data_IF_918601138644
#
_entry.id   IF_918601138644
#
_cell.length_a   1.000
_cell.length_b   1.000
_cell.length_c   1.000
_cell.angle_alpha   90.00
_cell.angle_beta   90.00
_cell.angle_gamma   90.00
#
_symmetry.space_group_name_H-M   'P 1'
#
loop_
_entity.id
_entity.type
_entity.pdbx_description
1 polymer ?
#
# COMPACT_ATOMS: atom_id res chain seq x y z
N UNK A 1 42.13 -7.96 -32.95
CA UNK A 1 41.65 -7.31 -31.47
C UNK A 1 40.62 -6.74 -31.53
N UNK A 2 39.27 -7.99 -31.10
CA UNK A 2 38.25 -7.93 -31.12
C UNK A 2 37.91 -7.26 -29.66
N UNK A 3 37.33 -5.87 -29.68
CA UNK A 3 37.14 -5.06 -29.04
C UNK A 3 35.74 -5.24 -28.31
N UNK A 4 35.13 -6.09 -26.98
CA UNK A 4 34.53 -6.45 -26.63
C UNK A 4 33.87 -5.56 -26.10
N UNK A 5 32.10 -4.91 -26.27
CA UNK A 5 31.26 -4.48 -25.36
C UNK A 5 31.01 -4.49 -24.34
N UNK A 6 31.46 -3.39 -23.58
CA UNK A 6 30.90 -3.39 -21.91
C UNK A 6 29.29 -4.10 -21.99
N UNK A 7 29.13 -5.36 -21.43
CA UNK A 7 27.79 -5.89 -21.20
C UNK A 7 27.28 -4.73 -19.98
N UNK A 8 25.95 -3.75 -20.43
CA UNK A 8 25.49 -3.59 -19.40
C UNK A 8 24.53 -4.62 -18.52
N UNK A 9 24.76 -4.05 -17.31
CA UNK A 9 24.15 -4.90 -16.41
C UNK A 9 23.32 -5.00 -16.38
N UNK A 10 22.18 -6.06 -16.72
CA UNK A 10 20.94 -6.86 -16.90
C UNK A 10 20.67 -6.07 -15.59
N UNK A 11 18.99 -5.20 -15.45
CA UNK A 11 18.81 -4.50 -14.21
C UNK A 11 18.00 -6.17 -13.88
N UNK A 12 18.46 -6.30 -12.55
CA UNK A 12 18.33 -7.80 -11.78
C UNK A 12 17.25 -7.97 -11.80
N UNK A 13 16.31 -8.34 -12.11
CA UNK A 13 14.84 -8.56 -12.62
C UNK A 13 14.63 -9.14 -11.16
N UNK A 14 13.56 -8.90 -10.14
CA UNK A 14 12.92 -8.85 -8.89
C UNK A 14 12.96 -10.56 -8.79
N UNK A 15 13.71 -10.72 -7.92
CA UNK A 15 13.74 -12.57 -7.59
C UNK A 15 12.59 -12.86 -7.03
N UNK A 16 11.83 -12.20 -6.09
CA UNK A 16 11.12 -12.41 -5.30
C UNK A 16 9.79 -11.12 -5.81
N UNK A 17 8.56 -11.56 -5.72
CA UNK A 17 7.65 -10.94 -6.09
C UNK A 17 6.84 -10.71 -4.49
N UNK A 18 6.53 -9.74 -3.99
CA UNK A 18 5.91 -8.93 -3.07
C UNK A 18 4.04 -8.65 -2.81
N UNK A 19 3.17 -9.43 -2.42
CA UNK A 19 1.86 -9.11 -2.49
C UNK A 19 1.03 -9.41 -1.04
N UNK A 20 -0.67 -8.86 -1.44
CA UNK A 20 -0.84 -8.89 -0.02
C UNK A 20 -2.83 -9.77 -0.68
N UNK A 21 -3.21 -10.27 0.56
CA UNK A 21 -4.55 -10.67 0.20
C UNK A 21 -5.51 -9.64 0.28
N UNK A 22 -6.48 -9.52 -0.60
CA UNK A 22 -6.87 -8.59 -0.90
C UNK A 22 -8.49 -8.62 0.14
N UNK A 23 -8.75 -10.12 0.86
CA UNK A 23 -9.69 -9.95 1.72
C UNK A 23 -8.93 -9.42 3.00
N UNK A 24 -7.42 -9.53 3.34
CA UNK A 24 -7.26 -9.04 4.73
C UNK A 24 -7.41 -7.58 4.95
N UNK A 25 -6.79 -6.74 3.34
CA UNK A 25 -6.69 -5.21 3.24
C UNK A 25 -8.32 -4.89 2.79
N UNK A 26 -9.37 -5.67 3.72
CA UNK A 26 -10.42 -5.07 3.62
C UNK A 26 -11.34 -5.07 2.17
N UNK A 27 -10.81 -5.19 0.87
CA UNK A 27 -11.12 -5.06 -0.28
C UNK A 27 -11.55 -5.89 -1.22
N UNK A 28 -11.54 -7.31 -0.24
CA UNK A 28 -12.26 -8.45 -1.03
C UNK A 28 -13.35 -8.35 -2.42
N UNK A 29 -12.55 -8.35 -3.46
CA UNK A 29 -13.15 -8.45 -4.89
C UNK A 29 -14.11 -7.42 -4.93
N UNK A 30 -12.45 -5.82 -4.97
CA UNK A 30 -13.18 -4.91 -4.97
C UNK A 30 -11.88 -3.94 -5.91
N UNK A 31 -12.10 -2.60 -6.79
CA UNK A 31 -11.19 -2.15 -7.56
C UNK A 31 -9.94 -1.33 -7.08
N UNK A 32 -10.66 -0.60 -5.78
CA UNK A 32 -10.23 -0.28 -4.97
C UNK A 32 -8.82 -1.24 -4.15
N UNK A 33 -8.75 -2.68 -4.39
CA UNK A 33 -7.81 -3.28 -3.72
C UNK A 33 -6.52 -3.44 -4.56
N UNK A 34 -6.69 -3.26 -5.96
CA UNK A 34 -5.53 -2.50 -6.87
C UNK A 34 -4.85 -1.74 -6.27
N UNK A 35 -5.46 -0.47 -6.62
CA UNK A 35 -5.24 0.96 -5.92
C UNK A 35 -4.57 1.10 -4.53
N UNK A 36 -4.62 -0.29 -3.36
CA UNK A 36 -4.35 0.26 -2.13
C UNK A 36 -2.68 -0.91 -2.92
N UNK A 37 -2.85 -1.89 -3.34
CA UNK A 37 -1.89 -2.39 -3.46
C UNK A 37 -0.61 -1.75 -4.18
N UNK A 38 -1.15 -1.02 -4.51
CA UNK A 38 -0.17 0.11 -5.85
C UNK A 38 0.42 1.21 -4.87
N UNK A 39 -0.11 1.96 -3.82
CA UNK A 39 -0.39 2.27 -2.92
C UNK A 39 0.67 1.41 -1.63
N UNK A 40 0.62 0.79 -1.25
CA UNK A 40 1.23 -0.41 -0.09
C UNK A 40 3.10 -0.44 -0.90
N UNK A 41 3.23 -0.50 -2.23
CA UNK A 41 4.12 -0.94 -2.88
C UNK A 41 4.37 -2.06 -3.34
N UNK A 42 2.99 -2.97 -3.45
CA UNK A 42 2.90 -4.57 -3.48
C UNK A 42 3.59 -4.45 -5.04
N UNK A 43 3.90 -6.00 -5.91
CA UNK A 43 3.97 -5.82 -7.39
C UNK A 43 2.66 -6.46 -7.60
N UNK A 44 1.94 -7.05 -6.78
CA UNK A 44 0.85 -7.49 -7.14
C UNK A 44 -0.57 -8.43 -5.52
N UNK A 45 -1.52 -8.77 -6.30
CA UNK A 45 -2.32 -8.77 -5.06
C UNK A 45 -2.86 -10.93 -5.32
N UNK A 46 -3.00 -11.60 -4.18
CA UNK A 46 -3.64 -12.27 -4.32
C UNK A 46 -5.49 -11.93 -3.83
N UNK A 47 -6.32 -12.54 -5.09
CA UNK A 47 -7.63 -11.95 -5.19
C UNK A 47 -8.10 -12.98 -4.68
N UNK A 48 -9.52 -13.01 -4.20
CA UNK A 48 -10.26 -13.69 -3.57
C UNK A 48 -11.55 -14.28 -4.47
N UNK A 49 -11.87 -15.46 -4.40
CA UNK A 49 -13.08 -16.18 -5.07
C UNK A 49 -14.65 -15.69 -4.75
N UNK A 50 -14.28 -14.44 -3.79
CA UNK A 50 -15.74 -13.81 -3.08
C UNK A 50 -16.19 -14.70 -2.39
N UNK A 51 -16.70 -14.82 -1.50
CA UNK A 51 -17.75 -15.37 0.31
C UNK A 51 -18.44 -16.50 -0.27
N UNK A 52 -17.87 -17.75 0.71
CA UNK A 52 -18.27 -18.91 0.19
C UNK A 52 -19.46 -19.19 1.61
N UNK A 53 -19.65 -19.09 2.19
CA UNK A 53 -20.28 -19.35 3.14
C UNK A 53 -21.06 -20.39 3.41
N UNK A 54 -22.40 -20.41 3.49
CA UNK A 54 -22.93 -21.88 3.13
C UNK A 54 -23.58 -22.08 2.17
N UNK A 55 -23.33 -21.13 0.99
CA UNK A 55 -23.34 -21.56 -0.41
C UNK A 55 -22.74 -22.42 -1.46
N UNK A 56 -23.45 -22.85 -2.13
CA UNK A 56 -22.96 -23.87 -2.84
C UNK A 56 -22.20 -23.43 -4.29
N UNK A 57 -22.25 -21.99 -4.45
CA UNK A 57 -20.93 -21.32 -5.40
C UNK A 57 -20.32 -19.87 -4.39
N UNK A 58 -19.28 -19.64 -5.07
CA UNK A 58 -19.26 -18.38 -4.42
C UNK A 58 -19.67 -16.91 -4.93
N UNK A 59 -19.88 -16.10 -3.99
CA UNK A 59 -20.19 -15.12 -4.65
C UNK A 59 -19.07 -14.11 -5.33
N UNK A 60 -18.93 -14.48 -6.49
CA UNK A 60 -17.65 -14.21 -7.34
C UNK A 60 -18.31 -13.40 -8.44
N UNK A 61 -18.28 -11.96 -8.31
CA UNK A 61 -18.43 -11.21 -9.30
C UNK A 61 -18.12 -11.08 -10.36
N UNK A 62 -16.12 -12.15 -10.52
CA UNK A 62 -15.98 -12.17 -11.76
C UNK A 62 -15.86 -13.26 -12.96
N UNK A 63 -17.30 -13.84 -12.87
CA UNK A 63 -18.38 -14.66 -13.54
C UNK A 63 -18.36 -13.73 -14.80
N UNK A 64 -19.16 -12.18 -14.37
CA UNK A 64 -19.23 -11.57 -15.42
C UNK A 64 -18.02 -10.98 -16.03
N UNK A 65 -18.29 -11.55 -17.69
CA UNK A 65 -17.09 -11.10 -18.31
C UNK A 65 -16.85 -9.61 -18.22
N UNK A 66 -17.68 -8.67 -18.46
CA UNK A 66 -17.66 -7.28 -18.35
C UNK A 66 -16.55 -6.98 -16.97
N UNK A 67 -17.28 -7.25 -15.73
CA UNK A 67 -16.25 -7.20 -14.69
C UNK A 67 -14.96 -7.42 -14.53
N UNK A 68 -14.54 -8.88 -14.83
CA UNK A 68 -13.67 -9.38 -14.93
C UNK A 68 -12.53 -8.64 -16.04
N UNK A 69 -13.29 -8.12 -17.16
CA UNK A 69 -12.02 -7.23 -18.26
C UNK A 69 -12.08 -6.10 -17.39
N UNK A 70 -13.08 -5.27 -16.54
CA UNK A 70 -12.89 -4.10 -15.99
C UNK A 70 -12.05 -4.31 -14.91
N UNK A 71 -11.75 -5.15 -13.73
CA UNK A 71 -10.81 -5.64 -12.77
C UNK A 71 -9.57 -5.78 -13.66
N UNK A 72 -9.58 -6.59 -14.89
CA UNK A 72 -7.84 -7.21 -15.65
C UNK A 72 -7.60 -5.25 -16.00
N UNK A 73 -8.61 -4.48 -16.80
CA UNK A 73 -8.13 -3.34 -17.24
C UNK A 73 -7.41 -2.41 -16.10
N UNK A 74 -7.93 -2.45 -14.90
CA UNK A 74 -7.64 -1.20 -13.77
C UNK A 74 -6.86 -2.55 -13.22
N UNK A 75 -5.66 -3.55 -12.87
CA UNK A 75 -4.84 -4.12 -12.73
C UNK A 75 -3.83 -3.76 -13.54
N UNK A 76 -4.22 -3.89 -14.58
CA UNK A 76 -2.61 -3.36 -15.82
C UNK A 76 -1.92 -1.86 -16.14
N UNK A 77 -3.62 -0.87 -16.25
CA UNK A 77 -3.31 0.28 -15.95
C UNK A 77 -2.34 0.91 -14.65
N UNK A 78 -2.93 0.18 -13.25
CA UNK A 78 -1.95 0.09 -12.48
C UNK A 78 -0.23 -0.60 -12.36
N UNK A 79 -0.41 -1.36 -13.11
CA UNK A 79 1.11 -2.46 -13.23
C UNK A 79 1.13 -3.56 -11.88
N UNK A 80 -0.13 -3.47 -11.31
CA UNK A 80 -0.37 -4.79 -10.09
C UNK A 80 -0.74 -5.95 -10.50
N UNK A 81 -0.42 -6.82 -10.77
CA UNK A 81 -0.43 -8.58 -10.79
C UNK A 81 -1.76 -9.04 -10.22
N UNK A 82 -1.86 -9.79 -10.62
CA UNK A 82 -2.92 -10.85 -9.68
C UNK A 82 -2.00 -12.35 -9.14
N UNK A 83 -1.44 -12.66 -8.48
CA UNK A 83 -0.01 -13.26 -8.65
C UNK A 83 -0.68 -15.07 -8.03
N UNK A 84 -2.21 -14.58 -7.37
CA UNK A 84 -2.91 -16.03 -7.42
C UNK A 84 -4.67 -15.99 -6.82
N UNK A 85 -5.39 -16.62 -7.45
CA UNK A 85 -6.00 -16.58 -6.92
C UNK A 85 -6.77 -17.31 -5.77
N UNK A 86 -7.61 -16.61 -4.64
CA UNK A 86 -7.72 -17.15 -3.13
C UNK A 86 -9.16 -18.11 -3.16
N UNK A 87 -9.28 -19.28 -2.79
CA UNK A 87 -10.85 -19.89 -2.18
C UNK A 87 -10.67 -19.71 -0.79
N UNK A 88 -10.74 -18.55 -0.26
CA UNK A 88 -10.87 -18.22 1.39
C UNK A 88 -11.99 -18.94 1.66
N UNK A 89 -12.89 -19.33 1.23
CA UNK A 89 -14.22 -19.56 1.71
C UNK A 89 -13.65 -21.03 2.67
N UNK A 90 -13.13 -21.99 2.29
CA UNK A 90 -12.37 -22.91 2.99
C UNK A 90 -11.51 -23.04 3.91
N UNK A 91 -11.60 -21.47 4.39
CA UNK A 91 -10.99 -21.99 6.21
C UNK A 91 -12.23 -22.04 6.79
N UNK A 92 -13.63 -21.75 6.09
CA UNK A 92 -14.67 -21.81 7.31
C UNK A 92 -15.23 -23.18 6.51
N UNK A 93 -14.91 -24.01 5.33
CA UNK A 93 -15.78 -25.06 4.99
C UNK A 93 -15.07 -26.56 4.54
N UNK A 94 -15.52 -27.67 5.19
CA UNK A 94 -14.95 -28.69 5.01
C UNK A 94 -14.50 -29.34 3.61
N UNK A 95 -13.72 -28.97 3.48
CA UNK A 95 -13.56 -30.10 1.72
C UNK A 95 -13.78 -31.32 2.14
N UNK A 96 -14.16 -31.94 3.04
CA UNK A 96 -14.58 -33.74 2.75
C UNK A 96 -15.65 -33.70 2.61
N UNK A 97 -16.89 -32.41 2.86
CA UNK A 97 -18.09 -32.01 3.01
C UNK A 97 -18.90 -31.65 2.25
N UNK A 98 -17.95 -30.86 0.89
CA UNK A 98 -18.61 -29.87 -0.14
C UNK A 98 -18.74 -30.71 -1.33
N UNK A 99 -19.67 -31.12 -1.34
CA UNK A 99 -20.02 -31.62 -2.66
C UNK A 99 -19.67 -31.11 -4.18
N UNK A 100 -19.62 -30.16 -3.95
CA UNK A 100 -19.34 -29.04 -5.05
C UNK A 100 -18.13 -28.57 -5.34
N UNK A 101 -17.38 -29.29 -4.61
CA UNK A 101 -15.56 -28.76 -4.63
C UNK A 101 -15.28 -28.29 -5.88
N UNK A 102 -15.54 -29.55 -6.66
CA UNK A 102 -15.04 -29.57 -8.28
C UNK A 102 -15.69 -28.26 -9.08
N UNK A 103 -17.04 -27.57 -8.70
CA UNK A 103 -17.47 -26.53 -9.56
C UNK A 103 -17.07 -25.59 -8.84
N UNK A 104 -16.09 -25.62 -7.88
CA UNK A 104 -16.15 -24.23 -7.14
C UNK A 104 -14.45 -24.10 -7.55
N UNK A 105 -13.85 -24.91 -7.91
CA UNK A 105 -12.42 -25.09 -8.39
C UNK A 105 -12.53 -24.42 -9.58
N UNK A 106 -13.62 -25.21 -10.32
CA UNK A 106 -13.60 -24.82 -11.81
C UNK A 106 -14.42 -23.27 -11.98
N UNK A 107 -14.84 -22.72 -11.40
CA UNK A 107 -15.18 -21.36 -11.36
C UNK A 107 -14.12 -20.41 -11.01
N UNK A 108 -12.88 -21.07 -9.82
CA UNK A 108 -11.84 -20.34 -10.09
C UNK A 108 -10.95 -20.66 -11.21
N UNK A 109 -10.82 -21.37 -11.89
CA UNK A 109 -9.79 -21.90 -12.86
C UNK A 109 -10.40 -20.98 -13.84
N UNK A 110 -11.64 -20.69 -14.06
CA UNK A 110 -12.47 -20.15 -15.06
C UNK A 110 -12.00 -18.78 -15.12
N UNK A 111 -11.79 -17.80 -13.36
CA UNK A 111 -11.55 -16.87 -13.11
C UNK A 111 -10.28 -16.64 -13.20
N UNK A 112 -9.24 -17.69 -12.99
CA UNK A 112 -7.77 -17.57 -13.01
C UNK A 112 -7.78 -16.85 -14.75
N UNK A 113 -8.40 -17.83 -15.63
CA UNK A 113 -8.00 -17.01 -17.14
C UNK A 113 -8.53 -16.03 -17.66
N UNK A 114 -9.54 -15.36 -16.94
CA UNK A 114 -10.40 -13.86 -17.19
C UNK A 114 -8.72 -12.64 -16.82
N UNK A 115 -8.31 -12.69 -15.74
CA UNK A 115 -7.65 -12.74 -14.54
C UNK A 115 -5.93 -12.26 -15.32
N UNK A 116 -5.85 -13.06 -16.78
CA UNK A 116 -4.87 -12.80 -17.18
C UNK A 116 -3.82 -14.14 -17.37
N UNK A 117 -4.55 -15.15 -17.01
CA UNK A 117 -3.87 -16.08 -16.91
C UNK A 117 -3.00 -16.49 -15.39
N UNK A 118 -3.60 -16.38 -14.64
CA UNK A 118 -3.11 -17.13 -13.02
C UNK A 118 -3.04 -18.01 -13.09
N UNK A 119 -1.88 -18.65 -12.35
CA UNK A 119 -1.64 -19.97 -12.27
C UNK A 119 -1.50 -20.76 -11.15
N UNK A 120 -1.43 -19.82 -10.34
CA UNK A 120 -1.97 -20.47 -8.53
C UNK A 120 -3.00 -20.25 -8.21
N UNK A 121 -3.77 -20.89 -7.40
CA UNK A 121 -4.89 -21.20 -6.51
C UNK A 121 -4.25 -21.53 -5.79
N UNK A 122 -4.65 -21.02 -4.18
CA UNK A 122 -4.47 -20.91 -2.95
C UNK A 122 -6.09 -21.61 -2.25
N UNK A 123 -6.29 -23.15 -1.41
CA UNK A 123 -6.98 -23.71 -1.35
C UNK A 123 -6.35 -24.31 0.18
N UNK A 124 -6.99 -23.27 1.29
CA UNK A 124 -6.79 -23.98 2.64
C UNK A 124 -7.76 -24.93 3.27
N UNK A 125 -6.96 -25.70 3.74
CA UNK A 125 -7.86 -26.66 4.60
C UNK A 125 -8.12 -26.63 5.96
N UNK A 126 -8.09 -25.66 6.33
CA UNK A 126 -8.89 -25.10 7.63
C UNK A 126 -9.83 -25.50 8.13
N UNK A 127 -11.07 -25.41 7.40
CA UNK A 127 -12.55 -25.87 7.62
C UNK A 127 -12.88 -27.40 7.57
N UNK A 128 -11.58 -28.37 6.98
CA UNK A 128 -11.60 -29.23 7.69
C UNK A 128 -11.09 -29.67 9.28
N UNK A 129 -10.89 -28.73 9.85
CA UNK A 129 -10.72 -29.06 11.53
C UNK A 129 -8.89 -29.66 10.97
N UNK A 130 -8.50 -30.30 12.54
CA UNK A 130 -6.87 -31.05 12.46
C UNK A 130 -6.88 -32.52 12.22
N UNK A 131 -8.29 -32.74 12.80
CA UNK A 131 -8.57 -34.28 13.14
C UNK A 131 -8.39 -35.35 11.60
N UNK A 132 -8.56 -34.34 10.21
CA UNK A 132 -7.90 -35.27 9.06
C UNK A 132 -6.82 -36.10 9.36
N UNK A 133 -5.80 -35.22 9.97
CA UNK A 133 -4.48 -35.65 9.99
C UNK A 133 -4.14 -36.87 10.48
N UNK A 134 -4.80 -37.39 11.32
CA UNK A 134 -5.08 -38.55 12.33
C UNK A 134 -6.32 -39.47 12.10
N UNK A 135 -7.65 -38.98 11.39
CA UNK A 135 -8.62 -39.82 11.21
C UNK A 135 -8.33 -40.01 9.58
N UNK A 136 -8.19 -41.47 9.46
CA UNK A 136 -7.87 -41.90 8.22
C UNK A 136 -9.37 -42.33 7.28
N UNK A 137 -10.32 -42.08 7.45
CA UNK A 137 -11.58 -41.85 6.50
C UNK A 137 -11.76 -40.86 6.12
N UNK A 138 -11.77 -39.77 6.92
CA UNK A 138 -11.51 -38.22 6.48
C UNK A 138 -10.76 -38.29 5.57
N UNK A 139 -9.35 -38.52 5.79
CA UNK A 139 -8.10 -38.22 5.25
C UNK A 139 -8.00 -38.90 3.62
N UNK A 140 -8.58 -40.03 3.38
CA UNK A 140 -9.36 -41.03 2.85
C UNK A 140 -9.77 -40.09 1.66
N UNK A 141 -10.31 -39.05 1.96
CA UNK A 141 -11.97 -38.54 1.52
C UNK A 141 -11.51 -37.22 1.04
N UNK A 142 -10.47 -36.73 1.67
CA UNK A 142 -9.70 -35.31 1.38
C UNK A 142 -8.39 -35.84 0.60
N UNK A 143 -7.78 -36.59 0.26
CA UNK A 143 -6.49 -36.91 -0.30
C UNK A 143 -7.63 -37.38 -1.81
N UNK A 144 -8.34 -38.41 -2.01
CA UNK A 144 -9.28 -38.79 -2.97
C UNK A 144 -9.57 -36.80 -3.98
N UNK A 145 -10.16 -35.96 -2.88
CA UNK A 145 -10.79 -35.04 -3.57
C UNK A 145 -9.82 -34.28 -4.07
N UNK A 146 -8.50 -33.77 -3.60
CA UNK A 146 -7.10 -33.45 -3.86
C UNK A 146 -6.62 -33.55 -5.05
N UNK A 147 -6.81 -34.92 -4.68
CA UNK A 147 -6.54 -35.56 -6.27
C UNK A 147 -7.23 -35.59 -7.76
N UNK A 148 -8.33 -35.19 -7.76
CA UNK A 148 -9.29 -34.79 -8.70
C UNK A 148 -9.22 -33.63 -8.93
N UNK A 149 -8.91 -32.28 -7.79
CA UNK A 149 -8.81 -31.44 -7.96
C UNK A 149 -7.71 -30.67 -8.48
N UNK A 150 -6.34 -31.93 -8.28
CA UNK A 150 -5.31 -31.61 -9.00
C UNK A 150 -5.06 -31.89 -10.46
N UNK A 151 -5.75 -33.29 -10.60
CA UNK A 151 -6.04 -33.55 -12.06
C UNK A 151 -6.28 -32.29 -12.95
N UNK A 152 -7.80 -32.22 -12.45
CA UNK A 152 -8.12 -30.83 -13.18
C UNK A 152 -7.39 -29.80 -13.30
N UNK A 153 -6.65 -29.21 -12.36
CA UNK A 153 -5.36 -28.00 -12.18
C UNK A 153 -4.88 -28.27 -13.48
N UNK A 154 -3.83 -29.88 -13.43
CA UNK A 154 -2.76 -30.15 -14.51
C UNK A 154 -3.30 -29.81 -15.91
N UNK A 155 -4.86 -30.26 -16.03
CA UNK A 155 -5.59 -30.37 -17.31
C UNK A 155 -5.23 -28.89 -17.92
N UNK A 156 -5.86 -27.97 -16.98
CA UNK A 156 -6.05 -26.17 -17.49
C UNK A 156 -4.05 -25.24 -16.78
N UNK A 157 -3.01 -26.34 -17.06
CA UNK A 157 -2.55 -25.59 -16.53
C UNK A 157 -2.37 -24.93 -15.16
N UNK A 158 -2.61 -25.44 -14.14
CA UNK A 158 -2.98 -24.66 -13.37
C UNK A 158 -2.17 -25.30 -11.91
N UNK A 159 -1.80 -25.09 -10.76
CA UNK A 159 -1.25 -25.42 -9.59
C UNK A 159 -2.29 -24.91 -8.46
N UNK A 160 -3.06 -25.80 -7.52
CA UNK A 160 -3.84 -25.37 -6.32
C UNK A 160 -3.08 -25.79 -5.15
N UNK A 161 -1.96 -24.71 -4.85
CA UNK A 161 -1.58 -24.62 -3.41
C UNK A 161 -2.24 -25.05 -2.17
N UNK A 162 -2.34 -25.51 -1.48
CA UNK A 162 -3.06 -26.09 -0.19
C UNK A 162 -2.05 -25.47 1.40
N UNK A 163 -2.97 -25.23 2.14
CA UNK A 163 -2.34 -24.57 3.33
C UNK A 163 -2.97 -25.60 4.43
N UNK A 164 -2.06 -26.46 4.73
CA UNK A 164 -2.56 -27.60 5.90
C UNK A 164 -1.46 -27.60 7.18
N UNK A 165 -1.93 -27.75 8.36
CA UNK A 165 -1.21 -27.98 9.78
C UNK A 165 -0.01 -28.58 10.13
N UNK A 166 0.56 -29.26 8.87
CA UNK A 166 1.69 -30.45 9.07
C UNK A 166 3.28 -29.71 8.32
N UNK A 167 3.82 -30.04 9.28
CA UNK A 167 5.28 -30.17 9.19
C UNK A 167 5.37 -30.70 7.24
N UNK A 168 6.94 -30.40 7.00
CA UNK A 168 7.64 -30.69 5.60
C UNK A 168 7.51 -32.13 5.09
N UNK A 169 7.89 -33.36 6.42
CA UNK A 169 7.87 -34.39 6.52
C UNK A 169 5.89 -35.19 5.90
N UNK A 170 5.03 -34.44 6.70
CA UNK A 170 3.82 -34.52 6.68
C UNK A 170 3.07 -34.05 5.56
N UNK A 171 3.57 -33.15 5.02
CA UNK A 171 3.46 -32.89 3.80
C UNK A 171 4.03 -33.11 2.56
N UNK A 172 4.93 -33.79 2.61
CA UNK A 172 5.67 -34.87 1.30
C UNK A 172 4.94 -36.07 1.50
N UNK A 173 4.47 -36.49 2.71
CA UNK A 173 3.66 -37.94 2.65
C UNK A 173 2.32 -37.25 2.20
N UNK A 174 1.54 -36.27 2.26
CA UNK A 174 0.02 -35.96 1.48
C UNK A 174 0.02 -35.52 0.55
N UNK A 175 1.68 -35.41 -0.08
CA UNK A 175 1.90 -35.05 -1.52
C UNK A 175 1.71 -36.23 -2.20
N UNK A 176 2.61 -36.87 -1.85
CA UNK A 176 2.85 -38.69 -2.59
C UNK A 176 1.67 -39.72 -2.81
N UNK A 177 0.65 -39.34 -0.85
CA UNK A 177 -0.84 -40.15 -1.64
C UNK A 177 -1.56 -39.16 -2.36
N UNK A 178 -1.72 -38.06 -2.53
CA UNK A 178 -2.78 -37.46 -3.49
C UNK A 178 -2.04 -37.84 -5.05
N UNK A 179 -0.56 -38.23 -5.03
CA UNK A 179 -0.45 -38.74 -6.47
C UNK A 179 -0.61 -37.05 -7.59
N UNK A 180 -0.87 -36.11 -7.32
CA UNK A 180 -1.11 -35.46 -8.48
C UNK A 180 -0.08 -34.17 -8.66
N UNK A 181 0.75 -34.09 -9.60
CA UNK A 181 1.43 -32.79 -10.34
C UNK A 181 0.34 -31.30 -10.04
N UNK A 182 -0.67 -31.50 -10.10
CA UNK A 182 -1.58 -30.33 -9.61
C UNK A 182 -1.72 -29.66 -8.40
N UNK A 183 -1.05 -30.37 -7.63
CA UNK A 183 -1.05 -30.08 -6.29
C UNK A 183 0.55 -29.38 -6.28
N UNK A 184 0.68 -28.79 -4.69
CA UNK A 184 1.80 -28.22 -4.36
C UNK A 184 0.93 -27.32 -2.37
N UNK A 185 2.18 -27.18 -1.90
CA UNK A 185 1.84 -26.51 -0.92
C UNK A 185 1.86 -25.00 -0.60
N UNK A 186 1.28 -24.31 -0.59
CA UNK A 186 0.98 -22.77 0.14
C UNK A 186 1.71 -22.93 0.75
N UNK A 187 3.12 -22.52 1.33
CA UNK A 187 3.50 -22.74 2.42
C UNK A 187 3.25 -21.27 3.40
N UNK A 188 3.40 -21.55 4.33
CA UNK A 188 2.49 -20.50 5.61
C UNK A 188 3.32 -20.26 6.84
N UNK A 189 4.07 -19.00 6.91
CA UNK A 189 5.15 -18.93 8.44
C UNK A 189 4.47 -19.31 9.39
N UNK A 190 3.15 -19.03 9.54
CA UNK A 190 2.88 -19.17 10.93
C UNK A 190 2.46 -20.47 11.48
N UNK A 191 1.88 -21.29 10.68
CA UNK A 191 2.11 -22.59 11.14
C UNK A 191 2.95 -23.23 11.11
N UNK A 192 4.02 -23.01 11.15
CA UNK A 192 5.39 -23.20 11.34
C UNK A 192 5.76 -22.74 12.91
N UNK A 193 5.40 -21.47 13.08
CA UNK A 193 6.06 -21.30 14.34
C UNK A 193 4.68 -21.33 15.29
N UNK A 194 3.89 -21.64 14.93
CA UNK A 194 2.90 -21.65 16.14
C UNK A 194 3.42 -23.64 16.42
N UNK A 195 3.70 -24.01 15.60
CA UNK A 195 3.88 -25.73 16.35
C UNK A 195 5.03 -25.56 16.65
N UNK A 196 6.22 -23.94 17.10
CA UNK A 196 7.74 -24.16 17.69
C UNK A 196 8.49 -24.85 16.40
N UNK A 197 8.38 -25.33 15.37
CA UNK A 197 9.03 -25.87 14.24
C UNK A 197 10.35 -24.59 13.85
N UNK A 198 11.33 -25.33 12.97
CA UNK A 198 12.45 -24.05 12.23
C UNK A 198 11.62 -23.77 10.60
N UNK A 199 11.69 -22.83 10.67
CA UNK A 199 10.81 -22.35 8.92
C UNK A 199 11.72 -22.67 7.96
N UNK A 200 13.54 -22.76 8.63
CA UNK A 200 14.41 -23.13 7.45
C UNK A 200 14.99 -24.49 7.22
N UNK A 201 14.53 -25.05 8.16
CA UNK A 201 14.84 -26.80 8.44
C UNK A 201 13.88 -27.37 7.32
N UNK A 202 12.58 -26.53 7.82
CA UNK A 202 11.29 -26.98 7.00
C UNK A 202 11.16 -27.09 5.44
N UNK A 203 11.73 -26.06 4.87
CA UNK A 203 12.35 -25.38 3.72
C UNK A 203 13.02 -26.65 2.96
N UNK A 204 13.55 -26.97 3.62
CA UNK A 204 15.37 -27.60 2.86
C UNK A 204 14.38 -28.81 2.94
N UNK A 205 13.64 -29.24 4.08
CA UNK A 205 12.83 -30.64 3.40
C UNK A 205 11.89 -30.70 2.87
N UNK A 206 11.15 -30.21 2.69
CA UNK A 206 9.95 -29.51 2.14
C UNK A 206 10.49 -29.70 0.31
N UNK A 207 11.27 -28.73 -0.16
CA UNK A 207 12.14 -28.86 -1.18
C UNK A 207 11.38 -27.34 -2.04
N UNK A 208 11.89 -26.85 -2.66
CA UNK A 208 11.47 -26.23 -3.92
C UNK A 208 10.17 -25.98 -4.51
N UNK A 209 10.53 -27.20 -5.40
CA UNK A 209 9.11 -27.81 -6.43
C UNK A 209 8.22 -28.05 -5.86
N UNK A 210 8.08 -28.24 -4.21
CA UNK A 210 6.54 -28.35 -3.96
C UNK A 210 6.32 -27.13 -2.99
N UNK A 211 6.50 -25.84 -3.41
CA UNK A 211 5.99 -24.88 -2.86
C UNK A 211 5.96 -24.12 -3.80
N UNK A 212 4.50 -23.84 -4.45
CA UNK A 212 3.95 -22.86 -5.09
C UNK A 212 4.03 -21.61 -4.67
N UNK A 213 3.69 -20.97 -3.61
CA UNK A 213 3.87 -19.46 -3.27
C UNK A 213 3.76 -19.77 -1.27
N UNK A 214 3.87 -18.94 -0.78
CA UNK A 214 4.67 -18.27 0.48
C UNK A 214 3.39 -17.41 0.99
N UNK A 215 2.52 -17.55 2.05
CA UNK A 215 2.11 -16.64 3.19
C UNK A 215 3.49 -16.25 3.96
N UNK A 216 3.55 -15.00 3.88
CA UNK A 216 4.73 -14.39 4.89
C UNK A 216 4.09 -13.77 5.78
N UNK A 217 3.60 -14.28 7.03
CA UNK A 217 2.34 -14.05 7.91
C UNK A 217 2.90 -14.63 9.53
N UNK A 218 2.55 -13.94 10.47
CA UNK A 218 2.68 -14.32 11.69
C UNK A 218 1.34 -14.25 12.55
N UNK A 219 1.57 -14.96 13.59
CA UNK A 219 0.12 -14.65 14.47
C UNK A 219 -0.86 -13.69 14.56
N UNK A 220 -0.13 -12.34 14.23
CA UNK A 220 -0.93 -11.10 14.23
C UNK A 220 -0.81 -10.70 15.12
N UNK A 221 0.01 -10.05 15.60
CA UNK A 221 0.03 -9.36 16.98
C UNK A 221 1.50 -8.03 16.94
N UNK A 222 2.26 -8.26 16.16
CA UNK A 222 3.85 -7.13 15.62
C UNK A 222 3.34 -7.68 13.51
N UNK A 223 4.55 -6.59 13.69
CA UNK A 223 4.85 -6.64 12.41
C UNK A 223 6.28 -7.21 12.03
N UNK A 224 6.33 -8.38 10.99
CA UNK A 224 7.32 -9.31 10.32
C UNK A 224 8.88 -8.65 10.43
N UNK A 225 8.80 -7.66 10.68
CA UNK A 225 10.21 -7.26 11.23
C UNK A 225 10.53 -7.06 12.97
N UNK A 226 9.21 -7.21 13.92
CA UNK A 226 9.66 -6.80 14.81
C UNK A 226 8.76 -8.38 15.65
N UNK A 227 8.83 -9.41 14.62
CA UNK A 227 8.52 -10.72 15.61
C UNK A 227 10.01 -11.60 15.11
N UNK A 228 10.61 -12.00 16.99
CA UNK A 228 11.27 -12.71 17.10
C UNK A 228 11.37 -14.04 16.21
N UNK A 229 10.80 -14.65 16.25
CA UNK A 229 10.49 -16.32 15.72
C UNK A 229 10.37 -16.43 13.83
N UNK A 230 10.25 -15.41 13.72
CA UNK A 230 10.84 -15.44 11.89
C UNK A 230 12.07 -14.33 11.46
N UNK A 231 13.01 -15.00 11.82
CA UNK A 231 14.19 -14.66 10.57
C UNK A 231 14.37 -14.86 9.59
N UNK A 232 13.77 -13.26 8.77
CA UNK A 232 13.54 -13.13 7.45
C UNK A 232 15.01 -13.42 6.65
N UNK A 233 15.71 -12.39 6.71
CA UNK A 233 17.55 -12.54 6.73
C UNK A 233 17.83 -14.14 6.06
N UNK A 234 17.67 -15.33 7.21
CA UNK A 234 17.76 -16.34 7.09
C UNK A 234 16.83 -17.43 6.64
N UNK A 235 15.37 -16.88 6.66
CA UNK A 235 14.64 -17.74 5.21
C UNK A 235 15.19 -17.35 4.05
N UNK A 236 15.43 -16.04 3.72
CA UNK A 236 16.04 -15.58 2.01
C UNK A 236 17.11 -16.69 1.86
N UNK A 237 18.03 -16.50 2.62
CA UNK A 237 19.28 -17.52 2.60
C UNK A 237 19.15 -18.76 2.11
N UNK A 238 18.04 -19.79 2.73
CA UNK A 238 17.37 -20.78 2.51
C UNK A 238 16.89 -20.92 1.37
N UNK A 239 16.18 -19.80 1.19
CA UNK A 239 14.90 -19.51 -0.58
C UNK A 239 16.01 -20.00 -1.44
N UNK A 240 17.10 -18.95 -1.40
CA UNK A 240 18.14 -18.66 -2.73
C UNK A 240 19.25 -19.69 -2.60
N UNK A 241 18.98 -20.79 -1.98
CA UNK A 241 20.26 -21.76 -2.01
C UNK A 241 19.19 -22.64 -2.37
N UNK A 242 18.14 -23.31 -2.31
CA UNK A 242 16.77 -24.04 -2.90
C UNK A 242 16.78 -23.29 -4.43
N UNK A 243 16.98 -21.99 -4.85
CA UNK A 243 16.47 -21.95 -6.02
C UNK A 243 15.05 -21.66 -6.52
N UNK A 244 14.40 -21.31 -5.03
CA UNK A 244 12.64 -21.06 -5.00
C UNK A 244 12.90 -19.53 -5.61
N UNK A 245 11.80 -19.20 -6.08
CA UNK A 245 11.45 -18.02 -6.71
C UNK A 245 9.85 -18.26 -6.58
N UNK A 246 8.95 -17.22 -6.25
CA UNK A 246 7.75 -16.75 -6.22
C UNK A 246 6.85 -15.66 -5.68
N UNK A 247 5.75 -15.96 -5.34
CA UNK A 247 4.89 -15.13 -4.62
C UNK A 247 5.02 -14.69 -2.71
N UNK A 248 5.57 -14.01 -2.28
CA UNK A 248 5.07 -13.96 -1.09
C UNK A 248 4.10 -13.19 -0.68
N UNK A 249 2.73 -13.39 -0.27
CA UNK A 249 1.92 -12.83 0.33
C UNK A 249 2.01 -12.63 1.67
N UNK A 250 1.35 -11.20 2.18
CA UNK A 250 1.24 -10.92 3.67
C UNK A 250 -0.09 -10.98 3.86
N UNK A 251 -0.39 -11.95 4.61
CA UNK A 251 -2.02 -12.22 4.90
C UNK A 251 -2.15 -11.46 6.14
N UNK A 252 -1.03 -11.65 7.28
CA UNK A 252 -1.46 -10.76 8.62
C UNK A 252 -0.55 -10.27 8.87
N UNK A 253 -0.05 -10.24 10.07
CA UNK A 253 0.94 -9.35 11.14
C UNK A 253 0.59 -8.02 11.04
N UNK A 254 -0.33 -8.04 11.45
CA UNK A 254 -1.11 -6.12 12.26
C UNK A 254 -0.48 -5.95 13.79
N UNK A 255 0.15 -4.60 14.07
CA UNK A 255 0.35 -4.60 14.70
C UNK A 255 -0.97 -4.54 15.81
N UNK A 256 -1.10 -4.81 17.20
CA UNK A 256 -2.45 -4.77 18.15
C UNK A 256 -3.05 -3.40 18.29
N UNK A 257 -1.98 -2.70 18.27
CA UNK A 257 -1.86 -0.89 18.68
C UNK A 257 -2.72 -0.41 17.71
N UNK A 258 -2.48 -0.55 16.96
CA UNK A 258 -3.30 -0.25 15.45
C UNK A 258 -3.78 -0.96 14.38
N UNK A 259 -4.44 -2.15 14.64
CA UNK A 259 -4.76 -3.13 13.93
C UNK A 259 -5.77 -2.39 12.74
N UNK A 260 -6.47 -1.74 13.06
CA UNK A 260 -7.46 -1.15 12.05
C UNK A 260 -6.48 -0.07 10.92
N UNK A 261 -5.05 0.16 11.03
CA UNK A 261 -4.71 0.87 10.03
C UNK A 261 -3.80 0.18 9.06
N UNK A 262 -4.89 -0.30 8.03
CA UNK A 262 -4.53 -1.05 6.91
C UNK A 262 -3.03 -0.73 6.01
N UNK A 263 -3.35 0.42 5.82
CA UNK A 263 -1.66 0.81 5.29
C UNK A 263 -0.87 1.15 5.88
N UNK A 264 -0.45 1.20 7.30
CA UNK A 264 0.79 1.23 8.33
C UNK A 264 0.85 -0.15 8.06
N UNK A 265 -0.30 -0.50 8.65
CA UNK A 265 0.21 -2.39 9.21
C UNK A 265 0.84 -3.07 7.51
N UNK A 266 0.31 -3.08 6.53
CA UNK A 266 0.38 -3.85 5.34
C UNK A 266 1.50 -3.31 4.54
N UNK A 267 1.76 -1.65 4.56
CA UNK A 267 2.99 -1.07 4.35
C UNK A 267 3.85 -1.43 4.61
N UNK A 268 4.41 -1.68 6.03
CA UNK A 268 5.72 -1.59 6.96
C UNK A 268 6.01 -3.33 6.45
N UNK A 269 4.97 -4.44 6.69
CA UNK A 269 5.78 -5.68 6.14
C UNK A 269 5.69 -5.84 4.89
N UNK A 270 4.95 -5.52 3.81
CA UNK A 270 5.23 -4.90 2.05
C UNK A 270 7.02 -4.52 2.37
N UNK A 271 7.43 -3.76 2.91
CA UNK A 271 8.07 -2.63 2.46
C UNK A 271 9.36 -3.58 3.07
N UNK A 272 9.16 -4.15 4.25
CA UNK A 272 10.16 -5.20 5.32
C UNK A 272 10.69 -6.06 3.93
N UNK A 273 9.74 -6.58 3.38
CA UNK A 273 9.99 -8.17 2.70
C UNK A 273 10.32 -7.74 1.70
N UNK A 274 10.63 -6.41 0.51
CA UNK A 274 10.86 -5.75 0.01
C UNK A 274 12.28 -5.62 0.00
N UNK A 275 12.95 -5.02 1.23
CA UNK A 275 14.23 -4.66 2.06
C UNK A 275 14.40 -6.11 1.50
N UNK A 276 14.50 -7.10 2.52
CA UNK A 276 14.88 -8.19 3.04
C UNK A 276 15.26 -9.05 1.18
N UNK A 277 14.10 -9.85 0.31
CA UNK A 277 14.40 -10.42 -0.40
C UNK A 277 14.62 -9.50 -1.84
N UNK A 278 14.46 -8.51 -2.11
CA UNK A 278 14.90 -7.69 -2.92
C UNK A 278 16.01 -6.79 -2.89
N UNK A 279 16.20 -6.42 -4.20
CA UNK A 279 17.34 -4.89 -3.98
C UNK A 279 16.39 -3.82 -4.03
N UNK A 280 16.12 -3.19 -2.49
CA UNK A 280 15.24 -1.70 -2.61
C UNK A 280 16.44 -0.74 -2.22
N UNK A 281 15.90 0.35 -3.18
CA UNK A 281 16.30 1.37 -3.86
C UNK A 281 16.45 2.34 -1.93
N UNK A 282 17.77 2.42 -1.27
CA UNK A 282 18.08 3.33 -0.55
C UNK A 282 17.72 4.86 -0.77
N UNK A 283 17.23 5.42 0.09
CA UNK A 283 16.48 7.01 -0.35
C UNK A 283 18.03 7.64 -0.82
N UNK A 284 17.77 8.48 -2.00
CA UNK A 284 18.51 8.80 -2.56
C UNK A 284 18.77 10.91 -1.57
N UNK A 285 17.60 10.78 -0.99
CA UNK A 285 17.39 12.36 0.43
C UNK A 285 17.94 11.62 1.70
N UNK A 286 19.04 12.01 2.16
CA UNK A 286 18.88 11.56 3.74
C UNK A 286 18.04 12.62 4.51
N UNK A 287 17.79 12.25 5.67
CA UNK A 287 17.14 13.03 6.12
C UNK A 287 17.71 13.71 7.40
N UNK A 288 17.63 15.08 7.39
CA UNK A 288 18.42 15.80 8.25
C UNK A 288 18.01 15.90 9.73
N UNK A 289 18.01 14.79 10.44
CA UNK A 289 17.71 14.44 12.08
C UNK A 289 18.97 14.74 12.98
N UNK A 290 20.11 14.91 12.48
CA UNK A 290 21.29 14.93 13.35
C UNK A 290 20.97 15.97 14.12
N UNK A 291 21.67 16.12 15.74
CA UNK A 291 21.70 16.68 16.23
C UNK A 291 19.98 16.75 17.01
N UNK A 292 18.89 16.69 16.33
CA UNK A 292 17.77 17.14 16.54
C UNK A 292 17.04 16.25 17.61
N UNK A 293 16.32 16.26 18.54
CA UNK A 293 15.31 15.51 19.54
C UNK A 293 14.68 14.81 18.74
N UNK A 294 14.08 12.87 19.34
CA UNK A 294 14.19 12.29 18.86
C UNK A 294 12.42 12.21 17.99
N UNK A 295 11.89 12.82 19.44
CA UNK A 295 9.99 12.83 19.45
C UNK A 295 9.70 14.26 18.43
N UNK A 296 10.38 15.15 18.27
CA UNK A 296 10.33 15.88 17.68
C UNK A 296 10.43 15.38 16.05
N UNK A 297 11.65 14.93 15.65
CA UNK A 297 11.58 14.02 14.19
C UNK A 297 10.91 13.13 14.48
N UNK A 298 10.41 12.28 14.60
CA UNK A 298 8.95 11.56 14.60
C UNK A 298 7.66 12.50 14.23
N UNK A 299 7.69 13.37 14.56
CA UNK A 299 6.39 14.39 14.72
C UNK A 299 6.72 14.77 13.26
N UNK A 300 7.73 15.38 13.10
CA UNK A 300 7.86 15.95 11.88
C UNK A 300 7.95 14.66 10.38
N UNK A 301 8.41 13.34 10.96
CA UNK A 301 8.14 12.37 9.88
C UNK A 301 6.89 12.34 9.62
N UNK A 302 6.19 11.78 10.52
CA UNK A 302 4.52 12.07 10.73
C UNK A 302 3.38 12.74 9.74
N UNK A 303 4.23 13.90 10.26
CA UNK A 303 3.81 15.33 9.44
C UNK A 303 4.01 15.45 7.49
N UNK A 304 5.19 14.79 7.78
CA UNK A 304 5.59 14.74 6.45
C UNK A 304 5.07 13.66 5.37
N UNK A 305 4.60 12.38 6.12
CA UNK A 305 4.20 11.33 5.40
C UNK A 305 2.72 11.78 4.99
N UNK A 306 2.20 12.73 5.47
CA UNK A 306 0.45 13.54 4.92
C UNK A 306 0.61 13.36 3.28
N UNK A 307 1.46 13.96 2.99
CA UNK A 307 2.03 14.93 1.42
C UNK A 307 1.99 13.33 0.60
N UNK A 308 2.75 12.25 1.32
CA UNK A 308 3.34 11.08 0.22
C UNK A 308 1.72 10.50 0.30
N UNK A 309 1.30 10.29 1.61
CA UNK A 309 -0.29 9.82 1.24
C UNK A 309 -1.25 10.03 0.77
N UNK A 310 -0.86 11.52 0.21
CA UNK A 310 -2.42 12.12 -0.30
C UNK A 310 -1.91 12.13 -1.96
N UNK A 311 -0.42 11.74 -2.15
CA UNK A 311 -0.37 11.52 -3.43
C UNK A 311 0.33 10.08 -4.12
N UNK A 312 0.02 8.64 -2.55
CA UNK A 312 -0.39 7.11 -2.96
C UNK A 312 1.06 6.94 -2.84
N UNK A 313 2.25 7.61 -2.56
CA UNK A 313 3.28 7.14 -3.16
C UNK A 313 4.03 6.51 -1.68
N UNK A 314 3.66 6.74 -0.40
CA UNK A 314 3.97 7.05 1.19
C UNK A 314 5.11 5.38 1.18
N UNK A 315 4.52 4.36 0.27
CA UNK A 315 5.38 2.49 0.50
C UNK A 315 6.67 2.64 -0.62
N UNK A 316 6.62 3.61 -1.66
CA UNK A 316 7.44 3.88 -2.61
C UNK A 316 8.65 3.83 -2.48
N UNK A 317 10.30 3.96 -3.03
CA UNK A 317 11.43 5.02 -3.02
C UNK A 317 11.24 5.94 -3.14
N UNK A 318 10.05 6.16 -4.11
CA UNK A 318 10.19 8.10 -4.29
C UNK A 318 9.30 8.71 -3.46
N UNK A 319 8.14 8.08 -2.80
CA UNK A 319 7.61 8.49 -1.94
C UNK A 319 8.51 8.46 -0.05
N UNK A 320 9.59 7.74 -0.26
CA UNK A 320 10.50 7.95 0.97
C UNK A 320 11.43 9.67 0.90
N UNK A 321 11.82 9.16 -0.76
CA UNK A 321 12.35 10.68 -0.89
C UNK A 321 11.52 11.79 -0.80
N UNK A 322 10.46 11.79 -1.23
CA UNK A 322 9.42 13.35 -1.03
C UNK A 322 9.41 13.31 0.18
N UNK A 323 8.90 12.49 0.90
CA UNK A 323 8.65 12.34 2.54
C UNK A 323 9.51 13.25 3.18
N UNK A 324 11.77 12.87 2.98
CA UNK A 324 12.20 13.19 3.31
C UNK A 324 12.44 14.69 3.41
N UNK A 325 12.38 15.28 1.81
CA UNK A 325 12.48 16.49 1.17
C UNK A 325 11.37 17.38 2.15
N UNK A 326 10.15 16.75 2.21
CA UNK A 326 9.33 17.75 3.13
C UNK A 326 9.55 18.45 4.37
N UNK A 327 10.29 16.66 5.19
CA UNK A 327 11.03 16.99 6.54
C UNK A 327 12.08 17.28 6.50
N UNK A 328 12.82 17.28 5.80
CA UNK A 328 14.05 18.64 5.63
C UNK A 328 13.55 19.96 5.54
N UNK A 329 12.42 20.06 4.84
CA UNK A 329 11.79 21.67 4.62
C UNK A 329 11.50 21.82 6.18
N UNK A 330 10.45 21.48 6.60
CA UNK A 330 10.16 21.71 8.40
C UNK A 330 11.14 21.87 9.08
N UNK A 331 12.33 21.21 9.15
CA UNK A 331 13.91 21.08 9.82
C UNK A 331 14.35 22.94 9.36
N UNK A 332 14.41 23.07 7.90
CA UNK A 332 15.09 24.27 7.32
C UNK A 332 14.16 25.56 8.19
N UNK A 333 12.98 25.26 7.98
CA UNK A 333 12.25 26.52 8.17
C UNK A 333 12.36 26.61 9.65
N UNK A 334 12.60 25.01 10.77
CA UNK A 334 12.57 25.93 12.30
C UNK A 334 13.63 26.41 12.61
N UNK A 335 14.90 25.63 11.76
CA UNK A 335 16.40 26.54 12.22
C UNK A 335 16.52 28.06 11.46
N UNK A 336 15.88 28.35 10.91
CA UNK A 336 15.71 30.07 9.97
C UNK A 336 14.76 30.50 10.90
N UNK A 337 13.60 29.91 11.78
CA UNK A 337 12.78 30.84 12.42
C UNK A 337 13.58 31.09 13.94
N UNK A 338 14.14 29.72 14.50
CA UNK A 338 14.98 29.95 15.82
C UNK A 338 16.16 31.16 15.63
N UNK A 339 16.64 31.18 14.46
CA UNK A 339 17.73 32.25 14.54
C UNK A 339 17.65 33.59 14.09
N UNK A 340 16.38 33.76 13.67
CA UNK A 340 15.23 35.05 13.85
C UNK A 340 14.96 35.47 15.22
N UNK A 341 15.03 34.64 15.66
CA UNK A 341 14.04 34.78 17.54
C UNK A 341 15.49 35.04 18.10
N UNK A 342 16.74 34.41 17.78
CA UNK A 342 17.72 34.71 18.56
C UNK A 342 18.19 36.28 18.37
N UNK A 343 18.70 36.50 16.66
CA UNK A 343 19.03 37.61 16.98
C UNK A 343 17.86 39.03 16.94
N UNK A 344 16.56 38.12 17.09
CA UNK A 344 15.78 39.90 17.12
C UNK A 344 15.85 40.19 18.76
N UNK A 345 16.71 39.72 19.45
CA UNK A 345 16.84 39.95 21.09
C UNK A 345 17.72 41.28 21.22
N UNK A 346 18.53 41.46 19.87
CA UNK A 346 19.96 42.31 19.51
C UNK A 346 19.75 43.40 18.23
N UNK A 347 18.96 42.58 17.42
CA UNK A 347 18.52 43.67 16.44
C UNK A 347 17.25 43.03 15.74
N UNK A 348 16.02 44.22 15.77
CA UNK A 348 14.87 43.54 14.99
C UNK A 348 14.94 43.57 13.50
N UNK A 349 15.48 44.50 12.80
CA UNK A 349 15.72 45.08 11.41
C UNK A 349 16.90 43.84 10.92
N UNK A 350 17.54 43.35 11.50
CA UNK A 350 18.60 42.60 10.80
C UNK A 350 18.04 40.94 10.86
N UNK A 351 17.27 40.68 12.55
CA UNK A 351 16.67 39.28 12.31
C UNK A 351 15.72 39.34 11.30
N UNK A 352 14.81 40.38 10.71
CA UNK A 352 13.61 40.11 9.69
C UNK A 352 14.82 39.96 8.31
N UNK A 353 14.87 40.76 8.10
CA UNK A 353 16.08 40.74 6.81
C UNK A 353 16.75 39.34 6.61
N UNK A 354 17.11 38.70 7.64
CA UNK A 354 17.99 37.93 7.45
C UNK A 354 17.17 36.45 7.49
N UNK A 355 16.07 36.09 8.08
CA UNK A 355 15.23 35.78 7.79
C UNK A 355 14.59 35.42 6.24
N UNK A 356 14.34 36.68 5.85
CA UNK A 356 13.19 36.85 4.41
C UNK A 356 14.15 36.51 3.54
N UNK A 357 15.23 36.60 4.16
CA UNK A 357 16.75 36.14 2.42
C UNK A 357 16.89 34.48 2.74
N UNK A 358 16.44 34.19 3.70
CA UNK A 358 16.73 32.52 3.58
C UNK A 358 15.64 31.90 3.55
N UNK A 359 14.29 32.24 4.23
CA UNK A 359 13.14 31.98 2.92
C UNK A 359 13.19 32.01 1.93
N UNK A 360 13.17 33.26 1.31
CA UNK A 360 13.39 33.30 -0.03
C UNK A 360 14.49 32.19 -1.02
N UNK A 361 15.56 32.46 -0.86
CA UNK A 361 16.78 31.43 -1.29
C UNK A 361 16.21 29.56 -0.90
N UNK A 362 15.75 29.41 0.17
CA UNK A 362 15.17 28.44 0.07
C UNK A 362 14.21 27.40 -0.30
N UNK A 363 12.84 28.54 -1.06
CA UNK A 363 11.62 28.44 -1.35
C UNK A 363 11.74 27.44 -2.94
N UNK A 364 12.96 28.27 -3.48
CA UNK A 364 12.69 27.67 -4.99
C UNK A 364 13.57 26.25 -5.00
N UNK A 365 14.68 25.93 -3.51
CA UNK A 365 15.61 24.65 -3.83
C UNK A 365 14.15 23.85 -3.20
N UNK A 366 13.54 23.96 -2.30
CA UNK A 366 12.66 22.79 -2.43
C UNK A 366 11.44 22.59 -3.50
N UNK A 367 11.10 23.38 -3.83
CA UNK A 367 10.58 22.83 -5.42
C UNK A 367 11.26 22.46 -6.64
N UNK A 368 12.46 22.39 -6.40
CA UNK A 368 13.69 21.78 -7.18
C UNK A 368 13.53 20.62 -7.12
N UNK A 369 13.85 20.19 -5.25
CA UNK A 369 13.85 18.72 -4.80
C UNK A 369 12.95 18.68 -4.93
N UNK A 370 11.52 18.99 -4.88
CA UNK A 370 10.48 18.12 -4.99
C UNK A 370 10.56 17.44 -6.73
N UNK A 371 10.61 18.47 -7.50
CA UNK A 371 10.56 18.08 -9.10
C UNK A 371 11.87 17.15 -9.26
N UNK A 372 12.41 16.68 -8.86
CA UNK A 372 13.24 15.77 -8.62
C UNK A 372 12.53 14.27 -8.69
N UNK A 373 11.22 14.72 -8.28
CA UNK A 373 10.47 12.83 -8.24
C UNK A 373 8.57 13.35 -8.43
N UNK A 374 8.15 14.07 -8.44
CA UNK A 374 7.46 14.27 -8.82
C UNK A 374 6.59 15.56 -10.08
N UNK A 375 5.69 15.49 -10.51
CA UNK A 375 4.80 16.35 -11.36
C UNK A 375 4.94 17.56 -10.85
N UNK A 376 4.77 18.29 -11.55
CA UNK A 376 4.39 19.97 -11.59
C UNK A 376 2.80 19.98 -10.32
N UNK A 377 1.79 19.33 -10.66
CA UNK A 377 0.35 19.18 -10.02
C UNK A 377 0.52 18.38 -8.91
N UNK A 378 1.68 17.57 -9.01
CA UNK A 378 1.62 16.66 -7.75
C UNK A 378 2.52 17.16 -6.48
N UNK A 379 3.33 18.57 -7.15
CA UNK A 379 4.12 19.33 -6.14
C UNK A 379 3.23 20.36 -5.87
N UNK A 380 2.38 20.91 -6.26
CA UNK A 380 1.43 21.65 -6.13
C UNK A 380 0.38 20.99 -4.75
N UNK A 381 -0.07 19.49 -5.13
CA UNK A 381 -0.23 18.74 -3.94
C UNK A 381 0.24 18.70 -2.43
N UNK A 382 1.53 18.27 -3.07
CA UNK A 382 1.93 18.91 -1.64
C UNK A 382 2.14 19.88 -0.89
N UNK A 383 2.28 21.08 -1.11
CA UNK A 383 2.11 22.46 -0.61
C UNK A 383 0.57 22.79 -0.56
N UNK A 384 -0.50 21.83 -0.92
CA UNK A 384 -1.83 22.27 -0.79
C UNK A 384 -1.71 21.17 1.12
N UNK A 385 -1.33 20.14 0.54
CA UNK A 385 -0.96 19.42 1.93
C UNK A 385 -0.65 19.89 3.52
N UNK A 386 0.51 21.05 2.85
CA UNK A 386 1.04 21.49 3.90
C UNK A 386 0.63 22.90 4.35
N UNK A 387 -0.52 23.07 3.78
CA UNK A 387 -0.89 24.33 3.87
C UNK A 387 -2.85 23.97 4.41
N UNK A 388 -2.83 23.06 4.62
CA UNK A 388 -4.77 22.20 4.91
C UNK A 388 -5.30 22.32 4.05
N UNK A 389 -4.79 22.54 2.64
CA UNK A 389 -5.82 22.19 0.82
C UNK A 389 -6.69 23.36 1.52
N UNK A 390 -6.59 24.85 2.10
CA UNK A 390 -7.10 25.90 2.51
C UNK A 390 -7.25 26.85 1.03
N UNK A 391 -6.25 26.51 -0.08
CA UNK A 391 -7.03 26.90 -1.90
C UNK A 391 -7.88 26.52 -2.25
N UNK A 392 -8.17 25.05 -2.31
CA UNK A 392 -9.42 24.51 -2.75
C UNK A 392 -10.57 24.75 -2.01
N UNK A 393 -10.32 24.55 -0.65
CA UNK A 393 -11.28 24.90 0.24
C UNK A 393 -12.27 26.17 0.22
N UNK A 394 -10.91 27.31 0.20
CA UNK A 394 -11.97 28.31 -0.12
C UNK A 394 -12.17 29.09 -1.49
N UNK A 395 -11.54 28.69 -1.81
CA UNK A 395 -12.20 28.84 -3.47
C UNK A 395 -13.27 28.36 -3.75
N UNK A 396 -13.54 26.82 -3.31
CA UNK A 396 -14.98 26.32 -3.87
C UNK A 396 -16.24 26.92 -2.24
N UNK A 397 -15.51 27.54 -1.15
CA UNK A 397 -16.46 28.18 -0.63
C UNK A 397 -17.05 29.09 -1.47
N UNK A 398 -15.92 30.40 -1.69
CA UNK A 398 -16.39 31.35 -2.93
C UNK A 398 -17.33 31.32 -4.13
N UNK A 399 -16.89 29.91 -4.82
CA UNK A 399 -17.59 29.83 -5.39
C UNK A 399 -19.39 29.23 -5.22
N UNK A 400 -19.47 28.42 -4.68
CA UNK A 400 -20.57 28.36 -3.45
C UNK A 400 -21.17 29.64 -2.92
N UNK A 401 -20.62 30.58 -2.31
CA UNK A 401 -21.54 31.67 -1.44
C UNK A 401 -21.72 32.76 -2.75
N UNK A 402 -21.53 32.81 -3.84
CA UNK A 402 -21.69 33.55 -4.71
C UNK A 402 -21.93 33.28 -6.27
N UNK A 403 -22.48 32.39 -6.56
CA UNK A 403 -23.19 31.78 -7.74
C UNK A 403 -22.44 32.61 -8.82
N UNK A 404 -23.01 34.10 -9.01
CA UNK A 404 -22.94 35.07 -9.55
C UNK A 404 -21.59 35.28 -10.38
N UNK A 405 -20.30 34.72 -9.14
CA UNK A 405 -18.98 34.69 -9.63
C UNK A 405 -18.78 35.19 -11.52
N UNK A 406 -18.18 36.00 -11.89
CA UNK A 406 -17.74 35.84 -13.33
C UNK A 406 -16.64 34.90 -13.52
N UNK A 407 -16.06 34.52 -14.84
CA UNK A 407 -14.97 33.70 -15.09
C UNK A 407 -13.33 34.83 -14.78
N UNK A 408 -13.83 35.46 -15.06
CA UNK A 408 -12.48 36.36 -14.52
C UNK A 408 -12.24 36.84 -13.16
N UNK A 409 -13.47 36.88 -12.15
CA UNK A 409 -13.39 37.18 -11.18
C UNK A 409 -12.98 36.00 -10.04
N UNK A 410 -13.79 34.64 -10.79
CA UNK A 410 -13.06 33.02 -10.28
C UNK A 410 -11.63 32.80 -10.68
N UNK A 411 -11.24 33.36 -11.64
CA UNK A 411 -9.76 33.22 -11.88
C UNK A 411 -8.87 34.45 -10.82
N UNK A 412 -9.32 35.39 -10.74
CA UNK A 412 -8.47 36.39 -9.74
C UNK A 412 -8.45 35.67 -8.26
N UNK A 413 -9.22 35.07 -7.83
CA UNK A 413 -9.94 34.51 -6.38
C UNK A 413 -8.81 33.55 -6.06
N UNK A 414 -8.46 32.85 -7.40
CA UNK A 414 -7.59 31.45 -7.71
C UNK A 414 -6.24 31.70 -7.75
N UNK A 415 -5.89 32.86 -8.29
CA UNK A 415 -4.63 33.58 -8.26
C UNK A 415 -3.82 33.76 -6.77
N UNK A 416 -4.86 34.25 -6.37
CA UNK A 416 -4.52 35.30 -4.99
C UNK A 416 -4.37 34.15 -3.95
N UNK A 417 -5.20 33.11 -3.91
CA UNK A 417 -5.24 31.77 -2.62
C UNK A 417 -4.03 31.13 -3.40
N UNK A 418 -3.68 31.08 -4.77
CA UNK A 418 -2.57 30.41 -4.89
C UNK A 418 -1.32 31.00 -4.14
N UNK A 419 -1.22 32.32 -4.81
CA UNK A 419 -0.16 33.08 -4.07
C UNK A 419 0.06 33.45 -2.60
N UNK A 420 -1.04 33.30 -1.50
CA UNK A 420 -1.25 32.90 -0.29
C UNK A 420 -0.74 31.41 0.26
N UNK A 421 -1.01 30.66 -0.96
CA UNK A 421 -0.42 29.31 -0.65
C UNK A 421 0.90 29.36 -0.66
N UNK A 422 1.81 29.54 -1.26
CA UNK A 422 3.52 30.06 -2.00
C UNK A 422 4.01 31.03 -0.49
N UNK A 423 3.28 31.94 -0.14
CA UNK A 423 3.73 32.35 1.18
C UNK A 423 3.51 31.15 2.84
N UNK A 424 2.44 30.72 2.16
CA UNK A 424 1.66 29.75 3.41
C UNK A 424 2.66 29.04 4.17
N UNK A 425 3.06 28.19 2.62
CA UNK A 425 3.65 26.92 2.74
C UNK A 425 5.31 27.42 3.68
N UNK A 426 6.22 28.41 3.92
CA UNK A 426 7.32 29.00 4.10
C UNK A 426 7.02 29.58 5.69
N UNK A 427 5.65 29.73 6.39
CA UNK A 427 5.17 30.14 7.70
C UNK A 427 5.59 28.84 8.80
N UNK A 428 6.29 29.81 9.78
CA UNK A 428 6.58 29.06 11.03
C UNK A 428 5.93 28.30 11.77
N UNK A 429 4.35 27.90 11.85
CA UNK A 429 3.56 28.04 12.39
C UNK A 429 2.37 27.71 11.92
N UNK A 430 1.49 26.89 12.21
CA UNK A 430 0.02 26.43 11.51
C UNK A 430 -0.97 28.22 11.63
N UNK A 431 -0.84 28.28 13.10
CA UNK A 431 -1.66 29.84 13.15
C UNK A 431 -1.05 30.96 11.93
N UNK A 432 0.26 31.15 11.64
CA UNK A 432 0.69 31.65 10.51
C UNK A 432 0.63 31.87 9.50
N UNK A 433 0.52 30.59 9.02
CA UNK A 433 -0.36 29.75 7.79
C UNK A 433 -1.56 30.28 7.78
N UNK A 434 -2.52 30.03 8.22
CA UNK A 434 -3.47 30.86 8.39
C UNK A 434 -3.90 32.04 8.40
N UNK A 435 -3.15 33.08 9.33
CA UNK A 435 -2.76 34.52 9.31
C UNK A 435 -2.68 34.52 7.67
N UNK A 436 -2.06 34.26 7.01
CA UNK A 436 -1.83 34.21 6.07
C UNK A 436 -3.14 34.49 4.82
N UNK A 437 -3.28 33.47 4.99
CA UNK A 437 -4.39 33.30 3.70
C UNK A 437 -5.46 33.99 4.69
N UNK A 438 -6.22 34.70 5.71
CA UNK A 438 -6.58 35.46 6.59
C UNK A 438 -6.63 36.58 5.93
N UNK A 439 -5.48 37.02 5.44
CA UNK A 439 -4.98 38.48 4.71
C UNK A 439 -5.61 38.49 3.32
N UNK A 440 -5.69 37.23 2.54
CA UNK A 440 -5.79 36.92 1.34
C UNK A 440 -7.64 37.04 1.15
N UNK A 441 -7.97 36.47 2.22
CA UNK A 441 -9.59 36.95 2.25
C UNK A 441 -9.95 38.13 2.33
N UNK A 442 -9.28 38.30 3.25
CA UNK A 442 -9.61 40.03 3.22
C UNK A 442 -9.52 41.30 2.01
N UNK A 443 -8.15 40.57 1.45
CA UNK A 443 -8.25 41.39 -0.29
C UNK A 443 -9.32 40.35 -1.10
N UNK A 444 -9.83 39.73 -1.33
CA UNK A 444 -11.14 38.87 -2.16
C UNK A 444 -12.10 39.59 -2.09
N UNK A 445 -12.47 39.90 -0.31
CA UNK A 445 -13.63 40.59 -0.17
C UNK A 445 -13.52 41.80 -0.49
N UNK A 446 -12.50 43.04 -0.03
CA UNK A 446 -12.51 43.79 -0.82
C UNK A 446 -12.40 44.29 -2.39
N UNK A 447 -12.05 43.16 -2.65
CA UNK A 447 -12.32 43.21 -4.59
C UNK A 447 -13.65 42.92 -4.96
N UNK A 448 -14.30 41.86 -4.22
CA UNK A 448 -15.69 42.06 -5.08
C UNK A 448 -16.12 42.90 -4.34
N UNK A 449 -16.56 43.41 -3.24
CA UNK A 449 -17.15 44.35 -2.39
C UNK A 449 -17.27 45.71 -3.43
N UNK A 450 -15.80 46.39 -3.92
CA UNK A 450 -15.64 47.13 -4.97
C UNK A 450 -16.15 46.46 -6.32
N UNK A 451 -16.75 45.80 -6.84
CA UNK A 451 -17.39 44.92 -7.87
C UNK A 451 -18.69 44.50 -8.03
N UNK A 452 -19.76 45.27 -6.28
CA UNK A 452 -20.74 45.81 -6.38
C UNK A 452 -21.08 43.74 -5.85
N UNK A 453 -20.81 43.39 -5.29
CA UNK A 453 -20.74 42.73 -4.03
C UNK A 453 -21.23 42.71 -2.49
N UNK A 454 -22.36 42.37 -2.17
CA UNK A 454 -23.00 42.72 -0.20
C UNK A 454 -22.24 40.92 -0.06
N UNK A 455 -21.05 41.42 0.22
CA UNK A 455 -20.76 39.95 1.18
C UNK A 455 -21.29 39.26 2.51
N UNK A 456 -21.83 40.39 2.60
CA UNK A 456 -22.50 39.78 3.96
C UNK A 456 -23.92 39.48 3.96
N UNK A 457 -24.49 39.75 2.89
CA UNK A 457 -25.60 39.52 2.48
C UNK A 457 -25.53 37.93 1.45
N UNK A 458 -24.16 37.87 0.49
CA UNK A 458 -23.69 36.72 0.31
C UNK A 458 -23.96 35.65 1.04
N UNK A 459 -23.47 35.55 2.17
CA UNK A 459 -22.89 34.56 3.10
C UNK A 459 -24.03 34.30 3.80
N UNK A 460 -24.96 35.65 4.27
CA UNK A 460 -26.17 35.00 5.02
C UNK A 460 -27.74 34.38 3.70
N UNK A 461 -27.33 34.47 2.73
CA UNK A 461 -27.98 33.64 1.46
C UNK A 461 -27.35 32.17 1.51
N UNK A 462 -26.04 32.01 1.47
CA UNK A 462 -25.47 30.86 1.82
C UNK A 462 -25.77 30.00 2.43
N UNK A 463 -25.66 30.84 4.21
CA UNK A 463 -25.94 29.80 5.37
C UNK A 463 -27.33 29.49 4.91
N UNK A 464 -28.47 30.00 4.36
CA UNK A 464 -29.80 29.83 4.42
C UNK A 464 -29.89 28.84 3.74
N UNK A 465 -29.45 28.86 1.66
CA UNK A 465 -29.14 27.45 1.32
C UNK A 465 -28.68 26.02 2.05
N UNK A 466 -27.78 26.17 2.75
CA UNK A 466 -26.97 25.05 3.16
C UNK A 466 -27.94 24.58 4.26
N UNK A 467 -28.48 25.64 5.26
CA UNK A 467 -29.80 24.77 6.11
C UNK A 467 -30.78 23.83 5.68
N UNK A 468 -31.00 24.06 4.37
CA UNK A 468 -32.07 23.39 3.84
C UNK A 468 -31.47 22.13 2.69
N UNK A 469 -30.40 21.84 2.62
CA UNK A 469 -29.62 20.59 2.44
C UNK A 469 -29.79 19.54 3.13
#
# INVERSE_FOLDING_TARGET
MMVMAPSTPLKAQDRYQVGVCDWMVLKRQKLGAFELAKQLGCDGIELDMGSLGQREAFDNKLRDDLEAAHFKRVADSLGVKVGAMAMSGFYAQDLSKKDTYLSLVGDCFDTMDKMGGVRVAFLPLGGCGNDWTTDKQKRAIIVQRLHEIGEAAKLRGKVVGIDTPLDAAGNLRLLKEIKSQGIAIFYKFQTIVEHGWDIGKDLQKLGARNICAIHATNTDSLWLRDDPAINMPAIRQVLDKMGWRGWLFVERSRDVKMVRNVKMNYGSNVRYLKETFNSYPTPKVPLDSAGRDASYVNTIIARSQKATDALGITWTPDGENVRNIVANRYFTLNDIYAERDSLKKTDKQLAAATADSKLYRSHFGFDADLSAYLKPNEVVKVKDVMTFDVVRVTYTAYCDMIPSLTNEEKAQIMLWLIEARELAVDAESSNKKHETFKKYKGRINNYLSKRGYDIQQEREQWEQRRAQE
#
